data_IF_526019793167
#
_entry.id   IF_526019793167
#
_cell.length_a   1.000
_cell.length_b   1.000
_cell.length_c   1.000
_cell.angle_alpha   90.00
_cell.angle_beta   90.00
_cell.angle_gamma   90.00
#
_symmetry.space_group_name_H-M   'P 1'
#
loop_
_entity.id
_entity.type
_entity.pdbx_description
1 polymer ?
#
# COMPACT_ATOMS: atom_id res chain seq x y z
N UNK A 1 -8.23 1.35 -13.79
CA UNK A 1 -7.11 1.87 -13.29
C UNK A 1 -7.44 2.49 -11.68
N UNK A 2 -8.28 1.54 -10.82
CA UNK A 2 -8.11 1.93 -9.64
C UNK A 2 -7.35 1.63 -8.58
N UNK A 3 -6.13 0.93 -8.99
CA UNK A 3 -5.44 0.12 -8.05
C UNK A 3 -4.70 1.43 -7.19
N UNK A 4 -3.75 2.18 -8.18
CA UNK A 4 -3.24 3.48 -8.16
C UNK A 4 -3.63 4.43 -7.20
N UNK A 5 -4.22 4.79 -7.66
CA UNK A 5 -5.12 5.80 -6.34
C UNK A 5 -5.37 5.20 -4.74
N UNK A 6 -5.85 3.86 -4.86
CA UNK A 6 -5.91 3.22 -3.38
C UNK A 6 -4.60 2.94 -2.91
N UNK A 7 -3.63 2.44 -3.41
CA UNK A 7 -2.22 2.23 -2.95
C UNK A 7 -1.40 3.39 -2.46
N UNK A 8 -1.63 4.83 -3.15
CA UNK A 8 -1.36 6.29 -2.94
C UNK A 8 -2.03 7.08 -1.25
N UNK A 9 -3.28 6.56 -1.40
CA UNK A 9 -4.67 6.86 -0.27
C UNK A 9 -3.84 6.15 0.96
N UNK A 10 -3.70 4.81 1.17
CA UNK A 10 -3.27 3.86 2.00
C UNK A 10 -1.71 4.28 2.34
N UNK A 11 -0.87 5.05 1.43
CA UNK A 11 0.66 5.40 1.77
C UNK A 11 0.26 6.67 2.68
N UNK A 12 -0.62 7.78 2.32
CA UNK A 12 -0.84 8.95 2.81
C UNK A 12 -1.37 8.72 4.39
N UNK A 13 -1.90 7.40 4.33
CA UNK A 13 -2.88 7.05 5.73
C UNK A 13 -1.84 6.37 6.60
N UNK A 14 -0.53 5.99 6.20
CA UNK A 14 0.74 5.43 6.80
C UNK A 14 1.46 6.25 7.44
N UNK A 15 1.60 7.56 6.58
CA UNK A 15 2.28 8.16 6.53
C UNK A 15 1.83 9.70 8.16
N UNK A 16 0.55 10.03 7.94
CA UNK A 16 -0.42 10.51 9.19
C UNK A 16 -0.34 9.66 10.57
N UNK A 17 -0.35 8.15 9.96
CA UNK A 17 0.05 7.36 11.50
C UNK A 17 1.61 7.03 12.38
N UNK A 18 2.46 7.63 11.33
CA UNK A 18 3.21 7.33 12.17
C UNK A 18 4.53 8.64 11.95
N UNK A 19 3.98 9.53 11.42
CA UNK A 19 4.80 11.18 11.35
C UNK A 19 4.59 11.52 12.77
N UNK A 20 5.79 11.87 13.16
CA UNK A 20 5.45 12.43 14.61
C UNK A 20 5.53 13.93 14.25
N UNK A 21 4.32 14.92 14.76
CA UNK A 21 4.17 15.72 14.15
C UNK A 21 4.74 17.41 14.85
N UNK A 22 5.95 16.88 15.22
CA UNK A 22 6.65 17.73 16.08
C UNK A 22 7.10 18.80 15.72
N UNK A 23 7.09 19.40 14.55
CA UNK A 23 7.22 20.65 14.03
C UNK A 23 6.28 21.28 13.12
N UNK A 24 5.68 22.62 13.24
CA UNK A 24 4.77 23.15 12.31
C UNK A 24 4.64 22.64 11.20
N UNK A 25 5.67 22.59 10.58
CA UNK A 25 5.81 22.41 8.80
C UNK A 25 4.92 20.75 8.46
N UNK A 26 5.82 19.97 9.51
CA UNK A 26 5.22 18.45 9.82
C UNK A 26 3.33 18.39 10.07
N UNK A 27 2.92 19.56 10.37
CA UNK A 27 1.95 19.25 11.08
C UNK A 27 1.22 20.12 9.95
N UNK A 28 1.43 20.90 9.11
CA UNK A 28 1.04 21.38 7.89
C UNK A 28 0.80 20.27 6.80
N UNK A 29 1.78 19.22 6.80
CA UNK A 29 2.23 18.55 5.65
C UNK A 29 0.83 17.21 6.13
N UNK A 30 0.46 17.18 7.47
CA UNK A 30 -0.79 15.99 8.01
C UNK A 30 -1.70 16.37 7.74
N UNK A 31 -1.79 18.16 7.62
CA UNK A 31 -3.39 18.67 6.97
C UNK A 31 -3.36 18.40 5.89
N UNK A 32 -2.65 19.07 5.13
CA UNK A 32 -2.29 18.50 3.75
C UNK A 32 -2.66 17.18 2.92
N UNK A 33 -1.88 16.10 3.92
CA UNK A 33 -2.39 14.77 3.24
C UNK A 33 -3.64 14.47 3.92
N UNK A 34 -4.42 15.13 4.89
CA UNK A 34 -5.91 14.79 4.75
C UNK A 34 -6.97 15.49 4.17
N UNK A 35 -6.47 16.81 3.55
CA UNK A 35 -7.21 17.19 2.65
C UNK A 35 -6.88 16.76 1.19
N UNK A 36 -5.35 15.71 0.88
CA UNK A 36 -5.72 15.59 -0.07
C UNK A 36 -6.81 13.90 -0.25
N UNK A 37 -6.97 13.09 0.82
CA UNK A 37 -7.64 11.99 1.24
C UNK A 37 -9.02 12.25 0.95
N UNK A 38 -9.32 13.21 1.22
CA UNK A 38 -10.70 14.06 1.37
C UNK A 38 -11.46 14.57 -0.31
N UNK A 39 -10.36 15.52 -0.84
CA UNK A 39 -10.63 16.10 -2.00
C UNK A 39 -9.62 15.71 -3.42
N UNK A 40 -8.57 14.62 -3.11
CA UNK A 40 -7.62 14.44 -4.07
C UNK A 40 -6.98 14.78 -4.21
N UNK A 41 -5.63 14.52 -5.15
CA UNK A 41 -3.89 15.55 -5.47
C UNK A 41 -4.55 16.90 -5.75
N UNK A 42 -5.18 16.78 -6.96
CA UNK A 42 -5.65 18.34 -7.18
C UNK A 42 -5.94 19.47 -5.93
N UNK A 43 -6.55 19.04 -5.32
CA UNK A 43 -6.60 19.86 -4.19
C UNK A 43 -6.10 21.30 -3.56
N UNK A 44 -4.44 20.13 -3.48
CA UNK A 44 -3.02 21.01 -3.40
C UNK A 44 -2.83 21.88 -4.21
N UNK A 45 -2.04 23.05 -3.66
CA UNK A 45 -1.61 23.94 -4.66
C UNK A 45 0.04 23.13 -4.84
N UNK A 46 1.03 24.09 -5.35
CA UNK A 46 2.64 23.70 -5.58
C UNK A 46 3.14 23.36 -4.22
N UNK A 47 2.72 24.79 -3.54
CA UNK A 47 3.92 24.99 -1.89
C UNK A 47 2.95 23.90 -1.28
N UNK A 48 1.79 23.68 -1.20
CA UNK A 48 1.53 22.29 -0.17
C UNK A 48 1.53 21.18 -0.69
N UNK A 49 1.72 20.83 -2.14
CA UNK A 49 2.55 19.41 -2.00
C UNK A 49 4.05 19.46 -2.04
N UNK A 50 4.71 20.48 -1.90
CA UNK A 50 5.94 21.04 -1.82
C UNK A 50 6.22 20.18 -0.34
N UNK A 51 5.57 21.20 0.70
CA UNK A 51 5.75 20.86 2.39
C UNK A 51 4.86 19.44 2.22
N UNK A 52 4.24 18.67 1.80
CA UNK A 52 4.05 16.98 1.76
C UNK A 52 4.71 16.21 1.41
N UNK A 53 5.85 16.43 0.27
CA UNK A 53 6.70 15.99 -0.35
C UNK A 53 7.58 15.89 0.95
N UNK A 54 8.22 17.06 1.39
CA UNK A 54 9.67 17.48 2.22
C UNK A 54 9.39 16.44 3.33
N UNK A 55 8.09 16.94 4.17
CA UNK A 55 7.86 16.41 5.50
C UNK A 55 7.61 15.28 5.91
N UNK A 56 6.53 14.65 4.67
CA UNK A 56 5.98 12.93 4.75
C UNK A 56 7.04 11.89 3.68
N UNK A 57 7.69 12.48 3.40
CA UNK A 57 8.46 11.98 1.71
C UNK A 57 9.22 10.76 2.20
N UNK A 58 9.92 10.78 3.41
CA UNK A 58 10.53 9.55 4.40
C UNK A 58 9.17 8.38 4.74
N UNK A 59 8.59 8.61 5.13
CA UNK A 59 7.34 7.92 5.56
C UNK A 59 6.38 7.42 4.59
N UNK A 60 6.80 8.39 3.44
CA UNK A 60 5.84 7.66 1.90
C UNK A 60 6.96 6.32 1.49
N UNK A 61 8.39 6.84 1.60
CA UNK A 61 9.54 5.81 0.73
C UNK A 61 9.50 4.72 1.83
N UNK A 62 9.14 4.99 3.17
CA UNK A 62 9.20 3.42 3.74
C UNK A 62 7.71 2.89 3.38
N UNK A 63 6.74 3.18 3.41
CA UNK A 63 5.50 2.87 2.86
C UNK A 63 5.79 1.99 1.52
N UNK A 64 6.46 2.49 0.41
CA UNK A 64 6.53 1.98 -0.61
C UNK A 64 7.55 0.82 -0.53
N UNK A 65 8.84 0.92 0.09
CA UNK A 65 9.96 -0.14 0.63
C UNK A 65 8.77 -1.29 1.21
N UNK A 66 7.90 -1.36 2.13
CA UNK A 66 7.55 -2.15 3.20
C UNK A 66 6.32 -3.12 2.10
N UNK A 67 5.61 -1.62 1.17
CA UNK A 67 4.58 -2.74 0.04
C UNK A 67 5.58 -4.07 -0.73
N UNK A 68 7.11 -3.00 -1.34
CA UNK A 68 7.76 -4.09 -1.88
C UNK A 68 8.05 -5.73 -1.58
N UNK A 69 8.15 -5.34 0.09
CA UNK A 69 8.85 -6.94 0.53
C UNK A 69 7.46 -7.38 1.14
N UNK A 70 6.61 -6.64 1.30
CA UNK A 70 5.21 -7.66 1.86
C UNK A 70 4.58 -8.65 0.27
N UNK A 71 4.86 -7.64 -0.69
CA UNK A 71 4.34 -8.08 -2.45
C UNK A 71 5.04 -9.48 -2.61
N UNK A 72 6.48 -9.50 -1.79
CA UNK A 72 7.04 -10.97 -2.66
C UNK A 72 6.79 -11.87 -1.83
N UNK A 73 5.26 -11.95 -0.65
CA UNK A 73 5.28 -13.28 -0.28
C UNK A 73 4.38 -14.20 -0.78
N UNK A 74 3.68 -14.26 -2.31
CA UNK A 74 2.80 -14.39 -3.33
C UNK A 74 3.33 -14.60 -4.57
N UNK A 75 4.39 -14.10 -5.62
CA UNK A 75 4.61 -15.02 -6.91
C UNK A 75 5.77 -16.13 -6.99
N UNK A 76 5.22 -17.35 -5.56
CA UNK A 76 6.22 -18.62 -5.65
C UNK A 76 5.20 -19.21 -4.89
N UNK A 77 3.77 -19.59 -4.73
CA UNK A 77 2.76 -20.42 -4.38
C UNK A 77 2.37 -20.58 -6.27
N UNK A 78 2.93 -22.05 -6.25
CA UNK A 78 2.79 -22.65 -7.67
C UNK A 78 1.57 -22.53 -8.65
N UNK A 79 1.64 -22.37 -9.95
CA UNK A 79 0.38 -22.68 -10.67
C UNK A 79 -0.33 -24.28 -9.98
N UNK A 80 -1.78 -24.09 -9.81
CA UNK A 80 -2.16 -25.29 -9.43
C UNK A 80 -2.44 -26.00 -10.24
N UNK A 81 -2.27 -27.37 -10.44
CA UNK A 81 -2.81 -28.35 -11.23
C UNK A 81 -4.23 -28.71 -10.91
N UNK A 82 -5.30 -28.61 -11.76
CA UNK A 82 -6.61 -28.98 -11.91
C UNK A 82 -6.35 -30.24 -11.13
N UNK A 83 -8.33 -30.10 -10.84
CA UNK A 83 -9.06 -31.24 -10.27
C UNK A 83 -8.92 -32.54 -11.11
N UNK A 84 -9.87 -33.66 -10.78
CA UNK A 84 -9.82 -34.48 -11.91
C UNK A 84 -9.02 -35.46 -12.08
N UNK A 85 -9.12 -36.90 -11.49
CA UNK A 85 -9.29 -37.87 -11.81
C UNK A 85 -9.48 -38.83 -10.54
N UNK A 86 -10.97 -39.36 -10.81
CA UNK A 86 -11.33 -40.64 -10.45
C UNK A 86 -10.91 -41.73 -11.10
N UNK A 87 -10.45 -42.47 -9.83
CA UNK A 87 -10.90 -44.28 -10.30
C UNK A 87 -10.83 -45.35 -8.89
N UNK A 88 -11.59 -45.62 -8.60
CA UNK A 88 -11.77 -47.06 -7.41
C UNK A 88 -11.28 -48.17 -8.87
N UNK A 89 -9.77 -49.32 -7.88
CA UNK A 89 -9.64 -50.49 -8.45
C UNK A 89 -9.95 -50.68 -6.96
N UNK A 90 -10.37 -52.09 -6.64
CA UNK A 90 -10.16 -53.53 -5.77
C UNK A 90 -8.82 -54.12 -5.99
N UNK A 91 -8.49 -54.65 -4.90
CA UNK A 91 -7.27 -55.64 -5.09
C UNK A 91 -7.33 -56.16 -3.70
N UNK A 92 -7.85 -57.40 -3.02
CA UNK A 92 -7.56 -58.55 -3.38
C UNK A 92 -6.36 -59.30 -2.22
N UNK A 93 -6.74 -60.04 -1.34
CA UNK A 93 -5.68 -61.07 -0.88
C UNK A 93 -4.73 -61.93 -1.75
N UNK A 94 -3.50 -62.15 -1.15
CA UNK A 94 -2.87 -63.01 -0.91
C UNK A 94 -2.47 -63.23 0.46
#
# INVERSE_FOLDING_TARGET
MSGLDSDFNEALHYAIRNCPARTPEQRAAIDHAEKVIRQGPAALSPLERKTLVLELGFWLDRYQRLQEFSGQRLVGAAAEPSCCLANQVRGKAS
#
